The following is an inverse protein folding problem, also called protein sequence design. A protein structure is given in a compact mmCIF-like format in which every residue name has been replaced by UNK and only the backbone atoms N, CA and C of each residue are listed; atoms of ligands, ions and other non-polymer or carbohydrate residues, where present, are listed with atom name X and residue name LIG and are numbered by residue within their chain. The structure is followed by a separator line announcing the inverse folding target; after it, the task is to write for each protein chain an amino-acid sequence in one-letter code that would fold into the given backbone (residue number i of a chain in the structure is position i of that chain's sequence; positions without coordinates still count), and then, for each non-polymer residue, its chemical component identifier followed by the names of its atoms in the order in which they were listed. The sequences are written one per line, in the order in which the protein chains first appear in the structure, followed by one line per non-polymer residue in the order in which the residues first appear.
data_IF_658240365253
#
_entry.id   IF_658240365253
#
_cell.length_a   1.000
_cell.length_b   1.000
_cell.length_c   1.000
_cell.angle_alpha   90.00
_cell.angle_beta   90.00
_cell.angle_gamma   90.00
#
_symmetry.space_group_name_H-M   'P 1'
#
loop_
_entity.id
_entity.type
_entity.pdbx_description
1 polymer ?
#
# COMPACT_ATOMS: atom_id res chain seq x y z
N UNK A 1 72.76 19.60 -0.92
CA UNK A 1 71.28 18.46 -1.22
C UNK A 1 70.35 18.15 -0.19
N UNK A 2 70.65 17.86 1.17
CA UNK A 2 69.85 17.73 2.24
C UNK A 2 68.14 18.44 1.98
N UNK A 3 68.35 20.04 1.80
CA UNK A 3 67.34 21.11 1.41
C UNK A 3 66.45 20.73 0.36
N UNK A 4 67.30 20.41 -1.09
CA UNK A 4 66.26 19.97 -2.16
C UNK A 4 65.23 18.39 -2.30
N UNK A 5 65.67 17.73 -1.01
CA UNK A 5 65.22 16.74 -1.00
C UNK A 5 64.02 17.01 0.02
N UNK A 6 64.21 17.53 0.83
CA UNK A 6 63.06 18.17 1.83
C UNK A 6 62.02 18.92 0.85
N UNK A 7 62.25 19.62 0.01
CA UNK A 7 61.34 20.45 -0.63
C UNK A 7 60.59 19.49 -1.40
N UNK A 8 60.89 18.29 -2.13
CA UNK A 8 60.40 17.65 -3.36
C UNK A 8 59.48 16.47 -2.23
N UNK A 9 59.92 15.94 -1.57
CA UNK A 9 59.32 15.21 -0.67
C UNK A 9 58.11 16.04 0.34
N UNK A 10 58.04 16.93 0.48
CA UNK A 10 56.71 17.45 1.25
C UNK A 10 55.94 18.01 -0.13
N UNK A 11 56.61 18.70 -1.85
CA UNK A 11 55.51 18.31 -2.82
C UNK A 11 55.03 17.50 -3.29
N UNK A 12 55.59 16.14 -3.15
CA UNK A 12 54.80 14.76 -3.33
C UNK A 12 53.93 14.75 -2.23
N UNK A 13 54.35 14.84 -1.15
CA UNK A 13 53.12 14.61 0.06
C UNK A 13 51.82 15.57 -0.36
N UNK A 14 51.72 17.03 -0.53
CA UNK A 14 50.87 17.95 -1.05
C UNK A 14 50.28 17.13 -2.18
N UNK A 15 50.64 16.66 -3.15
CA UNK A 15 50.12 16.49 -4.23
C UNK A 15 48.98 14.93 -4.23
N UNK A 16 49.99 14.16 -3.18
CA UNK A 16 48.77 12.95 -2.74
C UNK A 16 47.43 13.52 -2.47
N UNK A 17 47.70 14.31 -1.28
CA UNK A 17 46.36 15.07 -0.43
C UNK A 17 45.32 15.90 -1.40
N UNK A 18 45.95 15.91 -2.95
CA UNK A 18 44.53 16.02 -3.83
C UNK A 18 43.70 15.36 -4.52
N UNK A 19 44.23 14.08 -4.15
CA UNK A 19 43.53 12.90 -5.05
C UNK A 19 42.43 12.12 -4.52
N UNK A 20 41.99 12.69 -3.02
CA UNK A 20 41.60 11.79 -2.10
C UNK A 20 40.18 12.51 -1.69
N UNK A 21 39.57 13.70 -2.36
CA UNK A 21 38.31 13.58 -2.41
C UNK A 21 37.24 13.10 -3.33
N UNK A 22 37.13 12.17 -3.12
CA UNK A 22 36.06 10.90 -3.72
C UNK A 22 35.00 11.64 -3.01
N UNK A 23 34.44 12.49 -4.18
CA UNK A 23 32.92 13.08 -3.93
C UNK A 23 31.84 11.26 -4.00
N UNK A 24 31.19 11.08 -2.63
CA UNK A 24 30.33 10.15 -2.85
C UNK A 24 29.39 10.91 -3.04
N UNK A 25 28.86 10.80 -4.73
CA UNK A 25 27.62 11.41 -4.68
C UNK A 25 26.49 11.04 -3.86
N UNK A 26 26.00 12.21 -2.92
CA UNK A 26 24.60 11.81 -2.12
C UNK A 26 23.50 11.91 -2.83
N UNK A 27 23.31 10.36 -2.99
CA UNK A 27 21.80 10.13 -3.74
C UNK A 27 20.61 11.64 -3.40
N UNK A 28 20.46 12.33 -4.17
CA UNK A 28 19.60 13.34 -4.22
C UNK A 28 18.25 12.52 -3.65
N UNK A 29 18.01 13.10 -2.32
CA UNK A 29 16.61 12.58 -1.68
C UNK A 29 16.17 13.67 -2.24
N UNK A 30 15.15 13.24 -3.43
CA UNK A 30 13.81 14.41 -3.91
C UNK A 30 12.83 14.26 -3.07
N UNK A 31 12.33 13.39 -2.15
CA UNK A 31 11.82 13.68 -1.17
C UNK A 31 10.28 12.95 -1.79
N UNK A 32 10.54 12.19 -2.56
CA UNK A 32 9.42 11.13 -2.91
C UNK A 32 9.43 9.65 -2.71
N UNK A 33 8.43 9.46 -1.86
CA UNK A 33 8.38 8.22 -1.55
C UNK A 33 7.41 7.39 -2.26
N UNK A 34 7.71 6.40 -2.82
CA UNK A 34 6.79 5.27 -3.55
C UNK A 34 6.43 3.78 -2.54
N UNK A 35 5.24 3.34 -2.28
CA UNK A 35 4.98 2.37 -2.01
C UNK A 35 3.79 1.60 -3.12
N UNK A 36 4.84 0.17 -2.51
CA UNK A 36 3.71 -0.70 -3.50
C UNK A 36 3.13 -1.64 -2.49
N UNK A 37 1.39 -1.63 -2.51
CA UNK A 37 0.89 -2.51 -1.60
C UNK A 37 1.49 -2.24 -0.30
N UNK A 38 1.42 -1.10 0.19
CA UNK A 38 2.05 -0.49 1.39
C UNK A 38 3.19 -0.57 1.97
N UNK A 39 4.40 -1.47 1.23
CA UNK A 39 5.54 -1.48 1.77
C UNK A 39 6.59 -0.37 0.40
N UNK A 40 7.29 0.33 1.21
CA UNK A 40 8.26 1.14 0.60
C UNK A 40 9.27 0.55 -0.83
N UNK A 41 8.99 0.98 -2.08
CA UNK A 41 10.07 0.50 -2.60
C UNK A 41 11.64 1.33 -2.26
N UNK A 42 12.61 0.07 -2.49
CA UNK A 42 13.43 0.63 -2.44
C UNK A 42 14.02 0.80 -4.18
N UNK A 43 14.68 2.14 -4.34
CA UNK A 43 15.41 2.85 -5.53
C UNK A 43 17.18 2.91 -5.08
N UNK A 44 18.12 1.91 -5.19
CA UNK A 44 19.03 1.50 -5.27
C UNK A 44 20.23 2.74 -6.55
N UNK A 45 19.67 2.58 -7.29
CA UNK A 45 20.42 3.56 -8.27
C UNK A 45 19.82 4.37 -9.28
N UNK A 46 18.72 5.00 -8.70
CA UNK A 46 17.64 5.43 -9.64
C UNK A 46 16.46 6.02 -8.64
N UNK A 47 16.47 7.38 -8.44
CA UNK A 47 15.53 8.10 -7.33
C UNK A 47 14.28 8.43 -7.78
N UNK A 48 13.20 8.64 -8.03
CA UNK A 48 12.06 8.96 -8.35
C UNK A 48 12.09 10.67 -8.53
N UNK A 49 11.51 11.09 -9.26
CA UNK A 49 11.60 12.85 -9.38
C UNK A 49 10.09 13.64 -9.97
N UNK A 50 10.44 14.67 -9.86
CA UNK A 50 9.36 15.44 -10.56
C UNK A 50 9.75 16.08 -11.47
N UNK A 51 9.00 16.08 -12.93
CA UNK A 51 9.52 16.60 -14.06
C UNK A 51 9.26 18.09 -14.25
N UNK A 52 9.29 18.78 -15.48
CA UNK A 52 9.08 19.82 -15.64
C UNK A 52 7.44 19.85 -16.47
N UNK A 53 6.74 19.06 -16.43
CA UNK A 53 5.28 18.73 -16.51
C UNK A 53 4.60 18.68 -15.51
N UNK A 54 5.12 18.49 -14.23
CA UNK A 54 4.58 18.23 -12.76
C UNK A 54 3.74 16.50 -12.68
N UNK A 55 5.01 15.61 -13.53
CA UNK A 55 4.67 14.55 -13.48
C UNK A 55 5.78 13.82 -12.19
N UNK A 56 5.19 12.69 -11.73
CA UNK A 56 6.21 12.10 -10.66
C UNK A 56 6.83 10.96 -11.99
N UNK A 57 8.05 10.75 -12.15
CA UNK A 57 8.40 10.14 -12.43
C UNK A 57 9.10 9.32 -12.18
N UNK A 58 9.28 7.59 -12.21
CA UNK A 58 9.61 6.50 -11.33
C UNK A 58 10.59 5.35 -12.36
N UNK A 59 11.68 5.21 -11.86
CA UNK A 59 11.96 3.41 -12.70
C UNK A 59 10.89 2.57 -12.18
N UNK A 60 10.72 2.94 -13.38
CA UNK A 60 9.32 1.49 -14.14
C UNK A 60 9.62 0.05 -13.29
N UNK A 61 10.88 -0.41 -13.34
CA UNK A 61 11.43 -1.71 -13.23
C UNK A 61 10.52 -2.17 -11.66
N UNK A 62 11.27 -1.06 -10.35
CA UNK A 62 11.11 -1.36 -9.35
C UNK A 62 9.45 -1.53 -8.68
N UNK A 63 8.83 -0.72 -9.38
CA UNK A 63 7.35 -1.33 -8.76
C UNK A 63 7.09 -2.45 -9.83
N UNK A 64 7.10 -2.01 -11.02
CA UNK A 64 6.40 -3.45 -11.89
C UNK A 64 6.90 -4.59 -11.22
N UNK A 65 8.44 -5.02 -10.89
CA UNK A 65 8.42 -6.28 -10.35
C UNK A 65 7.96 -6.81 -9.25
N UNK A 66 7.74 -5.51 -8.23
CA UNK A 66 6.48 -5.38 -7.14
C UNK A 66 5.19 -5.89 -7.26
N UNK A 67 4.56 -5.52 -8.61
CA UNK A 67 3.17 -5.95 -8.58
C UNK A 67 3.40 -7.65 -9.53
N UNK A 68 4.61 -8.06 -9.31
CA UNK A 68 4.45 -9.84 -9.45
C UNK A 68 4.58 -9.54 -11.45
N UNK A 69 5.20 -8.18 -12.05
CA UNK A 69 5.73 -8.39 -13.38
C UNK A 69 6.78 -8.58 -13.64
N UNK A 70 7.53 -9.07 -14.53
CA UNK A 70 8.48 -9.44 -15.62
C UNK A 70 8.31 -8.43 -16.43
N UNK A 71 9.76 -7.98 -16.27
CA UNK A 71 10.57 -6.34 -17.16
C UNK A 71 11.61 -6.98 -17.56
N UNK A 72 11.60 -6.80 -19.40
CA UNK A 72 12.76 -6.76 -19.93
C UNK A 72 12.52 -5.43 -20.95
N UNK A 73 13.82 -5.98 -21.79
CA UNK A 73 14.18 -4.56 -22.48
C UNK A 73 14.44 -4.59 -24.12
N UNK A 74 13.78 -4.10 -24.70
CA UNK A 74 14.39 -4.34 -26.74
C UNK A 74 15.45 -3.84 -27.07
N UNK A 75 16.82 -3.92 -26.70
CA UNK A 75 17.16 -2.64 -27.22
C UNK A 75 17.66 -2.02 -28.88
N UNK A 76 16.75 -2.89 -29.71
CA UNK A 76 16.49 -2.48 -31.14
C UNK A 76 15.92 -1.28 -31.73
N UNK A 77 14.76 -1.54 -30.40
CA UNK A 77 13.47 -0.47 -30.76
C UNK A 77 13.39 0.67 -29.42
N UNK A 78 14.49 0.14 -28.28
CA UNK A 78 14.85 1.02 -27.19
C UNK A 78 13.25 1.18 -26.48
N UNK A 79 12.77 -0.33 -26.15
CA UNK A 79 11.01 -0.43 -25.89
C UNK A 79 11.28 -0.97 -24.25
N UNK A 80 11.06 -0.38 -23.31
CA UNK A 80 10.55 -1.28 -22.01
C UNK A 80 9.40 -2.73 -22.36
N UNK A 81 9.47 -3.59 -21.93
CA UNK A 81 8.35 -4.24 -21.85
C UNK A 81 8.14 -4.99 -20.82
N UNK A 82 6.17 -4.97 -19.89
CA UNK A 82 6.28 -5.48 -19.03
C UNK A 82 5.28 -6.42 -19.15
N UNK A 83 5.18 -7.65 -18.56
CA UNK A 83 4.55 -8.43 -18.51
C UNK A 83 3.80 -9.19 -17.20
N UNK A 84 2.74 -9.04 -17.12
CA UNK A 84 1.60 -9.43 -16.05
C UNK A 84 0.60 -10.50 -16.15
N UNK A 85 0.60 -12.24 -15.91
CA UNK A 85 -0.50 -12.30 -16.71
C UNK A 85 -0.91 -12.82 -18.17
N UNK A 86 -2.04 -12.34 -18.89
CA UNK A 86 -2.68 -11.37 -20.02
C UNK A 86 -2.12 -10.43 -20.24
N UNK A 87 -1.67 -9.71 -19.66
CA UNK A 87 -1.13 -8.19 -20.30
C UNK A 87 0.36 -7.83 -20.19
N UNK A 88 0.21 -7.18 -21.49
CA UNK A 88 1.55 -6.72 -21.63
C UNK A 88 1.89 -5.43 -22.11
N UNK A 89 2.65 -4.48 -21.50
CA UNK A 89 2.49 -3.06 -21.71
C UNK A 89 4.46 -2.81 -22.51
N UNK A 90 4.38 -1.99 -23.31
CA UNK A 90 5.15 -1.64 -24.07
C UNK A 90 5.33 -0.32 -24.00
N UNK A 91 6.62 0.24 -23.43
CA UNK A 91 7.17 1.41 -23.38
C UNK A 91 8.11 2.09 -24.46
N UNK A 92 7.93 2.98 -25.16
CA UNK A 92 8.88 3.31 -26.43
C UNK A 92 9.58 4.64 -25.39
N UNK A 93 11.25 4.51 -25.45
CA UNK A 93 11.54 5.72 -24.77
C UNK A 93 11.80 6.78 -25.35
N UNK A 94 11.20 7.69 -24.96
CA UNK A 94 11.22 9.47 -25.83
C UNK A 94 10.06 9.75 -26.45
N UNK A 95 9.24 8.45 -25.70
CA UNK A 95 7.42 8.85 -26.14
C UNK A 95 6.48 9.11 -25.43
N UNK A 96 5.59 9.86 -25.46
CA UNK A 96 4.66 10.23 -24.36
C UNK A 96 3.33 8.65 -25.05
N UNK A 97 3.47 7.90 -25.29
CA UNK A 97 2.56 6.73 -25.80
C UNK A 97 2.80 5.43 -25.31
N UNK A 98 2.50 4.49 -24.68
CA UNK A 98 2.13 3.37 -24.51
C UNK A 98 1.25 2.38 -24.87
N UNK A 99 1.85 0.76 -25.35
CA UNK A 99 0.55 -0.26 -25.55
C UNK A 99 0.24 -0.60 -25.14
N UNK A 100 -0.63 -1.24 -24.63
CA UNK A 100 -1.34 -2.21 -23.89
C UNK A 100 -1.76 -3.15 -24.62
N UNK A 101 -1.39 -4.77 -24.14
CA UNK A 101 -2.03 -5.52 -25.00
C UNK A 101 -2.54 -6.52 -23.88
N UNK A 102 -3.98 -6.88 -24.04
CA UNK A 102 -4.54 -7.62 -23.02
C UNK A 102 -5.62 -7.92 -23.58
N UNK A 103 -5.80 -9.88 -23.63
CA UNK A 103 -6.88 -10.38 -24.53
C UNK A 103 -6.64 -10.57 -25.70
N UNK A 104 -5.08 -10.44 -26.07
CA UNK A 104 -5.02 -10.43 -27.96
C UNK A 104 -5.19 -8.96 -28.37
N UNK A 105 -5.66 -7.94 -27.31
CA UNK A 105 -6.42 -6.37 -27.81
C UNK A 105 -5.01 -5.93 -27.56
N UNK A 106 -4.84 -4.77 -28.75
CA UNK A 106 -3.62 -3.84 -28.09
C UNK A 106 -4.27 -2.08 -28.59
N UNK A 107 -4.16 -1.86 -27.63
CA UNK A 107 -4.91 -0.61 -27.22
C UNK A 107 -3.53 0.71 -27.16
N UNK A 108 -3.70 1.67 -27.48
CA UNK A 108 -2.42 2.62 -27.28
C UNK A 108 -2.99 3.95 -26.30
N UNK A 109 -1.97 4.00 -24.99
CA UNK A 109 -2.17 4.89 -23.71
C UNK A 109 -1.85 6.32 -23.83
N UNK A 110 -2.19 7.44 -23.82
CA UNK A 110 -1.49 8.62 -23.90
C UNK A 110 -1.04 8.82 -22.64
N UNK A 111 -0.13 9.41 -22.53
CA UNK A 111 0.77 9.88 -21.06
C UNK A 111 0.90 11.23 -21.04
N UNK A 112 0.90 11.94 -19.82
CA UNK A 112 1.06 13.27 -19.71
C UNK A 112 2.47 13.95 -20.12
N UNK A 113 3.38 12.90 -20.21
CA UNK A 113 4.54 13.33 -20.68
C UNK A 113 5.58 11.86 -20.77
N UNK A 114 6.53 12.36 -21.99
CA UNK A 114 7.65 11.49 -22.11
C UNK A 114 8.12 10.07 -21.29
N UNK A 115 7.91 9.18 -21.53
CA UNK A 115 9.02 8.30 -21.09
C UNK A 115 10.79 8.36 -21.07
N UNK A 116 11.50 8.31 -20.35
CA UNK A 116 13.11 9.03 -20.54
C UNK A 116 13.69 7.52 -20.03
N UNK A 117 14.82 7.74 -20.45
CA UNK A 117 15.88 6.86 -19.73
C UNK A 117 16.70 7.75 -19.27
N UNK A 118 17.39 7.64 -18.34
CA UNK A 118 17.96 8.19 -17.05
C UNK A 118 18.77 7.50 -16.53
N UNK A 119 20.08 7.63 -16.33
CA UNK A 119 20.91 6.87 -15.53
C UNK A 119 20.93 5.29 -15.45
N UNK A 120 20.64 4.95 -16.69
CA UNK A 120 20.24 3.59 -17.63
C UNK A 120 19.23 2.65 -16.96
N UNK A 121 18.07 3.53 -16.42
CA UNK A 121 17.15 3.37 -16.24
C UNK A 121 15.25 4.36 -17.01
N UNK A 122 14.78 2.97 -17.22
CA UNK A 122 13.27 3.89 -18.20
C UNK A 122 12.16 4.54 -17.13
N UNK A 123 12.48 5.37 -16.93
CA UNK A 123 11.67 6.62 -16.35
C UNK A 123 10.02 6.94 -16.74
N UNK A 124 9.40 6.25 -16.10
CA UNK A 124 7.82 6.61 -16.54
C UNK A 124 6.89 7.50 -15.79
N UNK A 125 5.94 8.51 -15.93
CA UNK A 125 4.82 8.80 -14.81
C UNK A 125 4.08 7.15 -14.46
N UNK A 126 4.48 6.80 -13.67
CA UNK A 126 3.75 5.62 -13.11
C UNK A 126 2.49 5.18 -12.67
N UNK A 127 1.66 5.76 -13.11
CA UNK A 127 -0.02 5.42 -12.73
C UNK A 127 -0.39 4.48 -14.10
N UNK A 128 0.19 5.15 -15.26
CA UNK A 128 -0.20 4.95 -16.55
C UNK A 128 0.33 3.27 -17.03
N UNK A 129 1.31 2.81 -16.00
CA UNK A 129 1.80 1.47 -16.30
C UNK A 129 1.05 0.77 -15.21
N UNK A 130 0.99 1.15 -14.04
CA UNK A 130 0.67 0.48 -12.49
C UNK A 130 -0.93 0.35 -13.19
N UNK A 131 -2.21 0.82 -13.78
CA UNK A 131 -2.99 1.17 -13.64
C UNK A 131 -3.81 0.11 -14.80
N UNK A 132 -2.71 0.09 -16.19
CA UNK A 132 -2.47 -0.56 -17.11
C UNK A 132 -2.58 -1.69 -16.77
N UNK A 133 -1.69 -2.39 -15.10
CA UNK A 133 -1.36 -3.58 -14.81
C UNK A 133 -2.85 -4.19 -13.97
N UNK A 134 -3.74 -3.63 -13.75
CA UNK A 134 -4.41 -3.80 -12.62
C UNK A 134 -4.38 -2.82 -11.42
N UNK A 135 -3.55 -2.09 -11.56
CA UNK A 135 -3.28 -1.36 -9.72
C UNK A 135 -3.62 -0.12 -10.20
N UNK A 136 -4.57 0.18 -8.73
CA UNK A 136 -4.74 1.83 -8.10
C UNK A 136 -3.49 2.80 -7.69
N UNK A 137 -3.31 3.42 -8.16
CA UNK A 137 -2.25 5.03 -8.16
C UNK A 137 -2.91 5.98 -7.48
N UNK A 138 -2.70 6.67 -6.42
CA UNK A 138 -2.73 7.43 -5.33
C UNK A 138 -1.68 8.93 -5.26
N UNK A 139 -1.21 9.80 -5.19
CA UNK A 139 -0.36 11.02 -4.85
C UNK A 139 -1.05 11.74 -3.67
N UNK A 140 -0.20 11.55 -2.45
CA UNK A 140 -0.11 12.58 -1.37
C UNK A 140 0.27 13.42 -1.47
N UNK A 141 0.21 14.34 -1.45
CA UNK A 141 1.12 16.12 -1.87
C UNK A 141 1.45 16.21 -0.52
N UNK A 142 0.40 15.91 0.82
CA UNK A 142 1.38 16.28 2.07
C UNK A 142 2.73 15.66 2.40
N UNK A 143 2.80 13.90 2.04
CA UNK A 143 3.35 13.27 2.35
C UNK A 143 4.18 12.91 1.43
N UNK A 144 4.18 13.86 0.12
CA UNK A 144 4.88 13.09 -1.05
C UNK A 144 5.02 11.83 -1.58
N UNK A 145 4.08 11.25 -1.23
CA UNK A 145 4.03 9.76 -1.46
C UNK A 145 3.34 9.15 -2.38
N UNK A 146 3.94 8.16 -3.34
CA UNK A 146 3.18 7.68 -4.61
C UNK A 146 2.76 6.23 -3.97
N UNK A 147 1.65 6.36 -3.34
CA UNK A 147 1.14 4.69 -3.48
C UNK A 147 0.36 3.88 -4.70
N UNK A 148 0.65 2.96 -4.53
CA UNK A 148 0.50 1.64 -5.36
C UNK A 148 -0.18 0.30 -5.10
N UNK A 149 -1.59 0.11 -5.36
CA UNK A 149 -2.16 -1.34 -5.12
C UNK A 149 -2.74 -1.82 -6.13
N UNK A 150 -2.08 -2.88 -6.06
CA UNK A 150 -2.03 -3.70 -6.86
C UNK A 150 -2.94 -5.19 -6.82
N UNK A 151 -3.86 -5.90 -5.49
CA UNK A 151 -4.09 -6.41 -5.20
C UNK A 151 -5.68 -7.33 -4.69
N UNK A 152 -6.46 -6.00 -4.82
CA UNK A 152 -7.66 -6.23 -4.53
C UNK A 152 -8.91 -5.94 -4.75
N UNK A 153 -9.08 -4.46 -5.54
CA UNK A 153 -10.16 -3.80 -6.11
C UNK A 153 -9.65 -3.58 -7.56
N UNK A 154 -10.98 -4.20 -8.32
CA UNK A 154 -10.85 -3.53 -9.46
C UNK A 154 -11.39 -2.65 -9.93
N UNK A 155 -11.46 -1.62 -11.07
CA UNK A 155 -11.40 -0.11 -11.48
C UNK A 155 -12.95 0.32 -11.22
N UNK A 156 -13.58 -0.97 -11.46
CA UNK A 156 -15.30 -0.52 -11.18
C UNK A 156 -15.83 -0.45 -9.82
N UNK A 157 -14.99 -1.32 -9.04
CA UNK A 157 -15.37 -1.70 -7.71
C UNK A 157 -14.77 -0.31 -7.06
N UNK A 158 -13.84 0.17 -7.32
CA UNK A 158 -13.40 1.24 -6.79
C UNK A 158 -13.92 2.26 -7.00
N UNK A 159 -14.97 2.62 -8.52
CA UNK A 159 -15.63 3.97 -8.51
C UNK A 159 -17.19 3.34 -8.42
N UNK A 160 -17.50 2.66 -7.34
CA UNK A 160 -18.88 1.74 -7.05
C UNK A 160 -18.45 2.14 -5.47
N UNK A 161 -17.61 2.51 -4.83
CA UNK A 161 -16.88 2.38 -3.92
C UNK A 161 -17.26 4.26 -3.23
N UNK A 162 -16.64 4.92 -4.28
CA UNK A 162 -16.64 6.25 -4.05
C UNK A 162 -18.23 6.69 -4.65
N UNK A 163 -18.79 6.44 -5.00
CA UNK A 163 -20.50 6.85 -5.15
C UNK A 163 -20.86 6.83 -3.61
N UNK A 164 -20.57 6.53 -2.99
CA UNK A 164 -20.78 6.26 -1.23
C UNK A 164 -20.38 7.34 -0.94
N UNK A 165 -20.84 8.12 0.09
CA UNK A 165 -20.19 9.70 0.56
C UNK A 165 -19.50 8.85 1.88
N UNK A 166 -18.26 9.20 1.85
CA UNK A 166 -17.83 9.11 3.18
C UNK A 166 -17.69 9.60 4.61
N UNK A 167 -19.54 9.59 5.01
CA UNK A 167 -19.43 10.51 5.99
C UNK A 167 -19.94 9.60 6.82
N UNK A 168 -19.37 8.47 7.70
CA UNK A 168 -19.17 8.78 9.04
C UNK A 168 -18.55 9.51 10.30
N UNK A 169 -18.89 9.64 11.42
CA UNK A 169 -19.42 11.09 11.42
C UNK A 169 -18.37 11.98 10.39
N UNK A 170 -18.84 13.43 11.29
CA UNK A 170 -18.09 14.59 10.47
C UNK A 170 -16.44 14.91 11.16
N UNK A 171 -16.00 13.25 11.58
CA UNK A 171 -14.72 13.36 12.08
C UNK A 171 -13.82 11.61 12.11
N UNK A 172 -14.49 11.36 10.77
CA UNK A 172 -13.44 10.06 10.12
C UNK A 172 -12.21 10.67 9.81
N UNK A 173 -11.37 10.35 9.59
CA UNK A 173 -9.78 10.58 8.89
C UNK A 173 -9.27 9.80 7.95
N UNK A 174 -8.74 9.48 6.99
CA UNK A 174 -8.07 8.67 6.27
C UNK A 174 -6.83 8.07 6.50
N UNK A 175 -6.14 7.16 6.03
CA UNK A 175 -5.64 6.27 6.92
C UNK A 175 -3.87 7.63 7.28
N UNK A 176 -4.03 8.32 5.76
CA UNK A 176 -2.53 9.33 5.92
C UNK A 176 -2.66 10.13 6.73
N UNK A 177 -4.05 11.06 7.32
CA UNK A 177 -4.17 11.88 8.13
C UNK A 177 -4.42 10.97 9.60
N UNK A 178 -4.66 10.40 9.88
CA UNK A 178 -4.61 9.49 10.64
C UNK A 178 -3.14 8.87 11.61
N UNK A 179 -2.45 8.59 10.43
CA UNK A 179 -1.28 7.77 10.89
C UNK A 179 -0.21 9.34 10.66
N UNK A 180 -0.46 10.80 11.01
CA UNK A 180 0.30 11.85 10.72
C UNK A 180 -0.14 12.46 11.84
N UNK A 181 -1.35 12.59 12.83
CA UNK A 181 -1.59 12.99 13.70
C UNK A 181 -1.35 12.64 15.19
N UNK A 182 -0.33 11.57 15.00
CA UNK A 182 0.31 11.41 16.63
C UNK A 182 1.58 10.88 15.98
N UNK A 183 2.33 11.49 16.86
CA UNK A 183 3.81 10.92 16.93
C UNK A 183 3.83 9.65 17.51
N UNK A 184 5.40 9.00 17.63
CA UNK A 184 5.43 7.99 18.56
C UNK A 184 5.16 8.05 19.74
N UNK A 185 5.15 9.36 20.34
CA UNK A 185 5.18 9.28 21.97
C UNK A 185 3.48 9.51 22.11
N UNK A 186 2.77 9.94 21.14
CA UNK A 186 1.32 10.40 21.26
C UNK A 186 0.24 9.06 21.02
N UNK A 187 0.90 8.01 19.62
CA UNK A 187 0.11 6.96 19.59
C UNK A 187 0.55 5.66 20.49
N UNK A 188 1.08 6.03 21.65
CA UNK A 188 1.31 5.39 23.15
C UNK A 188 0.00 5.34 24.02
N UNK A 189 -1.55 5.75 22.90
CA UNK A 189 -2.81 6.15 23.49
C UNK A 189 -3.07 4.98 24.67
N UNK A 190 -2.99 5.26 26.01
CA UNK A 190 -4.26 4.76 26.49
C UNK A 190 -3.41 3.40 27.49
N UNK A 191 -2.55 3.56 28.22
CA UNK A 191 -2.28 2.79 29.74
C UNK A 191 -2.25 3.60 31.17
N UNK A 192 -3.12 3.24 32.03
CA UNK A 192 -3.07 3.66 33.29
C UNK A 192 -2.03 3.74 34.06
N UNK A 193 -2.07 4.87 34.87
CA UNK A 193 -1.57 5.33 36.23
C UNK A 193 -0.12 4.30 37.03
N UNK A 194 0.42 3.32 36.28
CA UNK A 194 1.38 3.28 37.16
C UNK A 194 2.66 2.61 36.47
N UNK A 195 3.05 3.95 36.14
CA UNK A 195 4.69 3.84 35.48
C UNK A 195 5.90 3.33 36.17
N UNK A 196 5.29 2.99 37.59
CA UNK A 196 6.15 2.17 38.82
C UNK A 196 6.85 1.08 38.61
N UNK A 197 6.24 0.27 37.95
CA UNK A 197 6.54 -1.35 37.28
C UNK A 197 7.62 -1.39 36.33
N UNK A 198 8.03 -0.35 35.87
CA UNK A 198 9.05 -0.50 34.50
C UNK A 198 10.41 -0.44 35.38
N UNK A 199 10.68 -0.47 36.18
CA UNK A 199 12.16 0.50 36.76
C UNK A 199 13.26 -0.63 36.79
N UNK A 200 13.17 -1.70 36.70
CA UNK A 200 14.30 -3.10 36.92
C UNK A 200 14.63 -3.40 35.69
N UNK A 201 14.02 -3.36 34.30
CA UNK A 201 14.38 -3.99 33.37
C UNK A 201 15.38 -3.02 32.68
N UNK A 202 16.71 -3.38 32.32
CA UNK A 202 18.03 -2.69 31.57
C UNK A 202 17.72 -3.21 30.64
N UNK A 203 16.49 -4.29 29.65
CA UNK A 203 15.76 -4.56 28.45
C UNK A 203 14.65 -4.10 28.35
N UNK A 204 14.09 -3.05 28.85
CA UNK A 204 12.62 -1.89 28.50
C UNK A 204 12.63 -1.33 26.89
N UNK A 205 13.73 -1.49 26.39
CA UNK A 205 13.86 -0.88 25.40
C UNK A 205 12.98 -1.90 23.76
N UNK A 206 12.75 -3.18 24.25
CA UNK A 206 12.26 -4.25 23.07
C UNK A 206 11.32 -4.36 23.70
N UNK A 207 10.44 -3.69 24.53
CA UNK A 207 8.87 -3.94 24.54
C UNK A 207 8.12 -4.11 23.28
N UNK A 208 7.85 -5.30 23.08
CA UNK A 208 7.08 -5.85 22.07
C UNK A 208 5.79 -5.59 21.97
N UNK A 209 5.29 -4.23 21.38
CA UNK A 209 3.70 -4.72 21.31
C UNK A 209 3.14 -5.72 20.64
N UNK A 210 2.17 -6.53 21.20
CA UNK A 210 1.64 -7.72 20.59
C UNK A 210 0.25 -7.13 20.19
N UNK A 211 -0.60 -7.40 19.19
CA UNK A 211 -1.81 -7.66 19.09
C UNK A 211 -2.29 -9.12 18.91
N UNK A 212 -3.53 -9.35 19.77
CA UNK A 212 -4.07 -10.39 18.85
C UNK A 212 -5.21 -10.41 18.59
N UNK A 213 -5.07 -11.39 17.28
CA UNK A 213 -6.18 -11.65 16.38
C UNK A 213 -7.07 -12.50 16.06
N UNK A 214 -7.58 -13.03 15.84
CA UNK A 214 -8.15 -14.55 15.49
C UNK A 214 -7.37 -15.57 14.70
N UNK A 215 -6.59 -14.74 14.11
CA UNK A 215 -5.59 -15.36 13.13
C UNK A 215 -4.50 -15.73 13.91
N UNK A 216 -3.87 -14.68 15.05
CA UNK A 216 -2.86 -14.56 15.72
C UNK A 216 -2.71 -13.94 16.48
N UNK A 217 -1.22 -14.05 16.71
CA UNK A 217 -0.83 -12.81 18.07
C UNK A 217 0.92 -11.66 16.75
N UNK A 218 0.55 -10.67 16.70
CA UNK A 218 0.96 -10.06 15.63
C UNK A 218 2.14 -8.69 16.52
N UNK A 219 3.47 -8.99 16.54
CA UNK A 219 4.40 -8.57 17.23
C UNK A 219 5.21 -7.33 16.67
N UNK A 220 5.18 -5.88 17.07
CA UNK A 220 5.94 -5.05 16.65
C UNK A 220 6.89 -4.43 17.42
N UNK A 221 7.85 -3.85 17.08
CA UNK A 221 9.18 -3.34 17.40
C UNK A 221 9.44 -2.04 17.59
N UNK A 222 8.66 -1.25 18.90
CA UNK A 222 8.67 0.00 19.60
C UNK A 222 8.36 0.94 18.65
N UNK A 223 7.10 1.48 19.02
CA UNK A 223 6.97 2.89 18.23
C UNK A 223 7.36 3.90 17.26
N UNK A 224 8.86 3.70 18.06
CA UNK A 224 9.82 5.00 16.66
C UNK A 224 10.38 4.90 15.93
N UNK A 225 10.73 3.48 16.07
CA UNK A 225 11.37 2.67 14.86
C UNK A 225 9.89 2.31 13.81
N UNK A 226 8.96 2.05 14.07
CA UNK A 226 7.28 1.75 13.55
C UNK A 226 7.34 2.49 12.94
N UNK A 227 7.16 3.98 13.19
CA UNK A 227 6.91 5.17 12.24
C UNK A 227 7.85 5.64 11.62
N UNK A 228 9.20 4.92 11.36
CA UNK A 228 10.45 5.26 10.34
C UNK A 228 10.70 4.00 9.83
N UNK A 229 10.18 2.66 10.03
CA UNK A 229 10.55 1.63 9.34
C UNK A 229 8.76 0.91 9.09
N UNK A 230 8.22 0.98 8.36
CA UNK A 230 6.89 0.17 7.76
C UNK A 230 6.74 -1.07 8.47
N UNK A 231 6.06 -0.81 10.09
CA UNK A 231 4.98 -1.42 11.00
C UNK A 231 4.28 -0.40 11.11
N UNK A 232 3.52 0.43 11.02
CA UNK A 232 2.28 0.52 10.70
C UNK A 232 0.88 -0.25 9.50
N UNK A 233 2.26 -0.24 8.49
CA UNK A 233 1.62 -1.43 7.31
C UNK A 233 1.34 -3.10 8.14
N UNK A 234 2.48 -3.56 8.78
CA UNK A 234 1.75 -5.19 9.73
C UNK A 234 0.78 -4.32 10.27
N UNK A 235 -0.11 -3.67 10.94
CA UNK A 235 -1.16 -3.43 11.93
C UNK A 235 -2.14 -3.61 11.20
N UNK A 236 -2.15 -2.42 9.86
CA UNK A 236 -3.09 -2.15 8.97
C UNK A 236 -3.65 -3.93 8.27
N UNK A 237 -2.31 -3.78 8.08
CA UNK A 237 -2.29 -5.41 7.03
C UNK A 237 -3.25 -6.04 7.56
N UNK A 238 -2.94 -6.13 9.14
CA UNK A 238 -3.49 -7.51 10.32
C UNK A 238 -5.22 -7.19 10.44
N UNK A 239 -5.07 -5.47 10.70
CA UNK A 239 -6.78 -5.11 10.35
C UNK A 239 -7.91 -5.87 9.41
N UNK A 240 -7.19 -5.87 7.91
CA UNK A 240 -7.68 -6.20 6.61
C UNK A 240 -7.71 -7.28 6.90
N UNK A 241 -6.83 -8.37 7.09
CA UNK A 241 -6.86 -10.02 6.68
C UNK A 241 -8.01 -9.95 8.26
N UNK A 242 -7.78 -9.63 9.23
CA UNK A 242 -9.31 -9.80 10.14
C UNK A 242 -11.03 -9.71 9.61
N UNK A 243 -10.78 -8.82 8.91
CA UNK A 243 -11.66 -8.10 8.05
C UNK A 243 -12.38 -9.21 6.91
N UNK A 244 -11.20 -9.50 5.97
CA UNK A 244 -10.89 -10.61 5.24
C UNK A 244 -11.95 -12.21 5.48
N UNK A 245 -10.82 -12.12 7.21
CA UNK A 245 -11.73 -13.57 7.58
C UNK A 245 -12.54 -13.91 8.11
N UNK A 246 -13.61 -12.49 8.11
CA UNK A 246 -14.63 -12.55 8.73
C UNK A 246 -15.89 -12.72 7.72
N UNK A 247 -15.33 -11.84 6.72
CA UNK A 247 -16.75 -12.19 5.74
C UNK A 247 -16.03 -13.00 4.65
N UNK A 248 -14.86 -13.82 4.05
CA UNK A 248 -15.10 -14.79 2.98
C UNK A 248 -15.68 -15.87 3.93
N UNK A 249 -16.52 -16.76 2.92
CA UNK A 249 -16.84 -18.09 3.30
C UNK A 249 -16.72 -19.33 2.03
N UNK A 250 -16.66 -20.22 2.56
CA UNK A 250 -16.80 -21.17 0.98
C UNK A 250 -17.56 -22.27 1.45
N UNK A 251 -18.23 -22.98 0.83
CA UNK A 251 -19.18 -24.49 1.22
C UNK A 251 -19.59 -24.97 -0.55
N UNK A 252 -20.13 -26.05 -0.38
CA UNK A 252 -20.87 -26.66 -1.91
C UNK A 252 -21.81 -25.77 -2.60
N UNK A 253 -22.39 -25.05 -1.37
CA UNK A 253 -24.06 -23.94 -1.91
C UNK A 253 -23.43 -22.70 -1.91
N UNK A 254 -22.56 -22.16 -1.67
CA UNK A 254 -22.48 -20.77 -1.56
C UNK A 254 -20.80 -20.30 -1.25
N UNK A 255 -20.54 -19.60 -2.21
CA UNK A 255 -19.32 -18.55 -1.70
C UNK A 255 -19.23 -17.17 -1.70
N UNK A 256 -18.73 -16.89 -0.42
CA UNK A 256 -18.34 -15.36 -0.58
C UNK A 256 -16.97 -14.91 -0.28
N UNK A 257 -16.83 -13.94 -1.26
CA UNK A 257 -15.65 -13.41 -1.22
C UNK A 257 -15.69 -11.73 -0.64
N UNK A 258 -14.73 -10.99 -0.01
CA UNK A 258 -14.30 -9.78 0.31
C UNK A 258 -12.64 -9.10 0.25
N UNK A 259 -13.43 -8.43 -0.74
CA UNK A 259 -11.87 -7.52 -1.21
C UNK A 259 -11.71 -6.14 -0.67
N UNK A 260 -10.77 -6.06 0.07
CA UNK A 260 -10.20 -5.08 0.82
C UNK A 260 -9.11 -4.87 1.31
N UNK A 261 -7.86 -3.67 0.91
CA UNK A 261 -6.80 -3.31 1.56
C UNK A 261 -6.83 -2.40 2.08
N UNK A 262 -5.11 -1.98 2.58
CA UNK A 262 -5.49 -0.96 3.74
C UNK A 262 -5.75 0.35 2.93
N UNK A 263 -5.89 0.68 2.51
CA UNK A 263 -6.48 1.99 1.38
C UNK A 263 -7.82 2.31 1.62
N UNK A 264 -8.53 1.14 1.73
CA UNK A 264 -10.01 0.86 2.78
C UNK A 264 -9.81 0.98 3.99
N UNK A 265 -9.02 1.63 4.73
CA UNK A 265 -9.03 1.77 6.06
C UNK A 265 -9.47 3.31 6.41
N UNK A 266 -10.38 3.46 7.03
CA UNK A 266 -11.24 4.58 7.86
C UNK A 266 -10.95 4.52 9.59
N UNK A 267 -10.91 5.71 10.15
CA UNK A 267 -10.79 5.52 11.85
C UNK A 267 -11.59 6.55 11.93
N UNK A 268 -11.73 6.74 13.36
CA UNK A 268 -13.00 7.57 13.94
C UNK A 268 -12.12 8.69 14.73
N UNK A 269 -12.75 9.70 14.38
CA UNK A 269 -11.18 10.48 14.99
C UNK A 269 -11.84 11.04 16.40
N UNK A 270 -12.29 10.32 16.90
CA UNK A 270 -12.52 10.84 18.65
C UNK A 270 -12.25 9.72 19.31
N UNK A 271 -11.40 9.75 20.42
CA UNK A 271 -10.65 9.12 21.10
C UNK A 271 -10.81 7.80 22.34
N UNK A 272 -10.94 6.67 22.39
CA UNK A 272 -10.75 6.23 23.40
C UNK A 272 -10.27 4.36 23.61
N UNK A 273 -10.70 4.75 21.93
CA UNK A 273 -10.39 2.92 21.53
C UNK A 273 -9.54 3.06 20.12
N UNK A 274 -8.72 2.53 19.55
CA UNK A 274 -9.22 2.11 18.28
C UNK A 274 -10.00 1.62 17.11
N UNK A 275 -11.24 2.77 16.91
CA UNK A 275 -12.05 1.92 15.84
C UNK A 275 -11.68 2.21 14.85
N UNK A 276 -11.81 1.06 13.68
CA UNK A 276 -11.77 1.83 12.62
C UNK A 276 -13.06 0.84 11.80
N UNK A 277 -12.75 1.36 10.82
CA UNK A 277 -13.90 0.25 9.58
C UNK A 277 -13.33 0.38 8.26
N UNK A 278 -12.95 -1.36 8.47
CA UNK A 278 -12.65 -2.05 7.15
C UNK A 278 -13.81 -1.79 6.22
N UNK A 279 -13.77 -0.76 4.89
CA UNK A 279 -14.46 -0.38 3.59
C UNK A 279 -14.10 -1.46 2.47
N UNK A 280 -15.14 -2.37 1.77
CA UNK A 280 -15.07 -3.13 0.61
C UNK A 280 -15.89 -3.89 -0.05
N UNK A 281 -15.55 -4.74 -1.11
CA UNK A 281 -16.61 -5.26 -1.66
C UNK A 281 -16.83 -6.58 -1.06
N UNK A 282 -17.96 -7.42 -1.00
CA UNK A 282 -18.43 -8.87 -0.99
C UNK A 282 -18.97 -8.94 -1.95
N UNK A 283 -18.76 -10.31 -2.25
CA UNK A 283 -18.90 -11.08 -3.52
C UNK A 283 -19.67 -12.36 -3.42
N UNK A 284 -21.04 -12.60 -3.49
CA UNK A 284 -21.69 -13.52 -3.18
C UNK A 284 -22.01 -14.44 -4.63
N UNK A 285 -21.76 -15.64 -4.44
CA UNK A 285 -22.02 -16.45 -5.65
C UNK A 285 -22.89 -18.09 -5.04
N UNK A 286 -24.43 -18.09 -5.42
CA UNK A 286 -24.59 -19.28 -4.75
C UNK A 286 -24.59 -19.98 -5.86
N UNK A 287 -24.64 -21.54 -5.41
CA UNK A 287 -24.26 -22.86 -6.36
C UNK A 287 -25.62 -23.76 -6.27
N UNK A 288 -26.27 -23.22 -5.31
CA UNK A 288 -27.72 -24.26 -5.60
C UNK A 288 -28.95 -23.21 -5.89
N UNK A 289 -30.69 -23.31 -5.30
CA UNK A 289 -31.54 -22.30 -5.34
C UNK A 289 -31.29 -21.96 -3.77
N UNK A 290 -31.56 -20.59 -3.92
CA UNK A 290 -31.89 -19.99 -2.80
C UNK A 290 -32.68 -20.52 -1.67
N UNK A 291 -33.92 -21.61 -1.66
CA UNK A 291 -34.81 -22.33 -0.64
C UNK A 291 -33.90 -23.76 0.20
N UNK A 292 -32.57 -24.18 -0.89
CA UNK A 292 -31.55 -24.97 -0.10
C UNK A 292 -30.50 -24.37 0.40
N UNK A 293 -30.28 -23.22 1.39
CA UNK A 293 -29.87 -22.83 1.73
C UNK A 293 -29.55 -23.32 3.22
N UNK A 294 -28.49 -23.25 3.72
CA UNK A 294 -28.91 -23.04 5.23
C UNK A 294 -28.74 -22.46 6.11
N UNK A 295 -29.26 -22.24 7.15
CA UNK A 295 -30.14 -21.50 8.05
C UNK A 295 -28.28 -20.54 8.18
N UNK A 296 -27.33 -20.82 8.22
CA UNK A 296 -26.02 -20.32 8.82
C UNK A 296 -26.03 -19.41 7.63
N UNK A 297 -25.74 -19.90 6.53
CA UNK A 297 -25.46 -19.16 4.67
C UNK A 297 -26.18 -18.08 4.56
N UNK A 298 -27.75 -18.87 5.24
CA UNK A 298 -29.17 -17.15 4.89
C UNK A 298 -28.44 -16.28 6.12
N UNK A 299 -28.49 -16.81 7.18
CA UNK A 299 -27.41 -15.43 8.47
C UNK A 299 -26.54 -14.75 7.96
N UNK A 300 -25.22 -15.10 7.08
CA UNK A 300 -24.59 -14.55 6.18
C UNK A 300 -24.72 -13.61 5.61
N UNK A 301 -25.47 -13.90 4.68
CA UNK A 301 -25.99 -13.34 3.49
C UNK A 301 -26.64 -12.04 4.29
N UNK A 302 -27.66 -12.44 4.65
CA UNK A 302 -28.35 -11.19 5.57
C UNK A 302 -27.82 -10.08 5.77
N UNK A 303 -26.65 -10.44 6.94
CA UNK A 303 -25.93 -9.84 7.82
C UNK A 303 -25.25 -8.89 6.70
N UNK A 304 -24.88 -9.40 5.47
CA UNK A 304 -23.93 -8.67 4.31
C UNK A 304 -25.16 -7.73 4.22
N UNK A 305 -26.07 -7.52 4.31
CA UNK A 305 -26.98 -7.09 3.08
C UNK A 305 -27.65 -7.48 1.65
N UNK A 306 -27.40 -8.87 1.54
CA UNK A 306 -28.19 -9.43 0.69
C UNK A 306 -29.51 -9.71 0.50
N UNK A 307 -30.33 -8.90 -0.39
CA UNK A 307 -31.32 -9.11 -0.63
C UNK A 307 -32.52 -9.97 -1.24
N UNK A 308 -31.46 -10.36 -2.63
CA UNK A 308 -32.26 -11.34 -3.33
C UNK A 308 -30.64 -11.94 -4.22
N UNK A 309 -30.72 -12.67 -4.32
CA UNK A 309 -29.30 -13.62 -5.08
C UNK A 309 -29.88 -14.59 -6.05
N UNK A 310 -30.00 -14.95 -7.28
CA UNK A 310 -29.90 -16.24 -7.91
C UNK A 310 -28.82 -16.93 -8.11
N UNK A 311 -28.94 -18.23 -8.66
CA UNK A 311 -28.06 -19.52 -8.44
C UNK A 311 -27.20 -19.03 -9.51
N UNK A 312 -25.88 -19.40 -9.83
CA UNK A 312 -24.86 -19.37 -10.48
C UNK A 312 -24.44 -18.06 -11.28
N UNK A 313 -25.08 -17.08 -10.00
CA UNK A 313 -24.89 -15.44 -10.31
C UNK A 313 -24.11 -14.92 -9.60
N UNK A 314 -23.21 -13.89 -9.45
CA UNK A 314 -21.94 -13.58 -8.81
C UNK A 314 -22.84 -11.92 -8.38
N UNK A 315 -23.69 -11.26 -7.62
CA UNK A 315 -23.72 -10.17 -6.86
C UNK A 315 -22.63 -9.36 -6.12
N UNK A 316 -22.20 -8.70 -6.60
CA UNK A 316 -21.48 -7.38 -5.14
C UNK A 316 -22.21 -6.43 -4.82
N UNK A 317 -22.27 -6.14 -3.14
CA UNK A 317 -22.26 -5.43 -2.82
C UNK A 317 -21.36 -4.74 -1.77
N UNK A 318 -20.90 -3.47 -1.58
CA UNK A 318 -20.30 -2.57 -0.89
C UNK A 318 -20.79 -2.79 0.64
N UNK A 319 -20.03 -3.12 1.79
CA UNK A 319 -19.87 -3.45 3.01
C UNK A 319 -18.81 -2.19 3.91
N UNK A 320 -18.90 -2.03 4.84
CA UNK A 320 -17.95 -1.68 5.53
C UNK A 320 -17.93 -2.17 7.33
N UNK A 321 -16.97 -2.97 7.58
CA UNK A 321 -16.65 -3.81 8.48
C UNK A 321 -15.87 -2.97 10.09
N UNK A 322 -16.65 -2.88 10.50
CA UNK A 322 -16.66 -2.32 11.95
C UNK A 322 -15.88 -2.72 13.08
N UNK A 323 -14.72 -2.59 13.66
CA UNK A 323 -13.33 -2.86 14.46
C UNK A 323 -13.23 -2.45 15.54
N UNK A 324 -12.91 -2.83 16.63
CA UNK A 324 -12.56 -2.29 17.37
C UNK A 324 -11.21 -2.88 18.33
N UNK A 325 -10.15 -2.08 18.94
CA UNK A 325 -9.48 -2.97 19.76
C UNK A 325 -9.66 -3.01 21.52
N UNK A 326 -10.03 -3.89 22.21
CA UNK A 326 -10.22 -3.72 23.00
C UNK A 326 -9.40 -3.86 24.36
N UNK A 327 -9.28 -3.74 26.13
CA UNK A 327 -8.47 -3.59 26.70
C UNK A 327 -7.45 -4.86 26.69
N UNK A 328 -6.40 -5.28 26.52
CA UNK A 328 -5.85 -6.13 26.32
C UNK A 328 -5.51 -6.36 24.73
N UNK A 329 -5.39 -5.89 23.78
CA UNK A 329 -4.56 -5.78 22.73
C UNK A 329 -5.71 -6.86 21.97
N UNK A 330 -6.98 -7.03 22.23
CA UNK A 330 -7.63 -7.55 20.90
C UNK A 330 -8.24 -6.95 19.92
N UNK A 331 -8.60 -7.35 18.80
CA UNK A 331 -9.13 -7.14 17.92
C UNK A 331 -10.27 -7.48 17.77
N UNK A 332 -11.72 -6.97 17.94
CA UNK A 332 -12.86 -7.41 17.58
C UNK A 332 -13.46 -6.75 16.35
N UNK A 333 -14.33 -7.79 15.20
CA UNK A 333 -15.33 -6.84 14.80
C UNK A 333 -16.47 -7.02 15.67
N UNK A 334 -16.97 -5.71 15.82
CA UNK A 334 -18.25 -5.07 16.26
C UNK A 334 -19.50 -5.41 15.08
N UNK A 335 -19.30 -5.01 14.53
CA UNK A 335 -20.42 -5.12 13.39
C UNK A 335 -19.85 -5.02 11.41
N UNK A 336 -20.76 -5.63 10.69
CA UNK A 336 -20.55 -5.50 9.30
C UNK A 336 -21.71 -4.96 8.35
N UNK A 337 -21.66 -3.66 8.49
CA UNK A 337 -22.82 -2.85 7.86
C UNK A 337 -22.81 -2.62 6.06
N UNK A 338 -23.89 -2.94 5.52
CA UNK A 338 -24.13 -2.37 3.99
C UNK A 338 -23.64 -1.01 3.46
N UNK A 339 -23.24 -0.88 2.66
CA UNK A 339 -22.98 0.59 2.09
C UNK A 339 -24.02 1.36 1.93
N UNK A 340 -24.65 2.50 2.30
CA UNK A 340 -26.23 3.34 2.14
C UNK A 340 -27.19 3.17 3.10
N UNK A 341 -26.67 2.03 4.22
CA UNK A 341 -28.18 1.78 5.07
C UNK A 341 -27.15 2.83 6.39
N UNK A 342 -28.46 3.07 7.10
CA UNK A 342 -28.21 3.71 8.27
C UNK A 342 -27.72 3.14 9.00
N UNK A 343 -26.37 3.13 9.82
CA UNK A 343 -26.06 2.53 11.18
C UNK A 343 -26.30 3.02 12.55
#
# INVERSE_FOLDING_TARGET
MKRKITSIIALILALCTLMATGAMAASADTGITVRVNGYTVSFPDGQPYIDANSRTMIPVRFVTEQLGAKVSWNGNTKTAIIEKNDICVEIPIGSDTLSVTQDGTTTAVKMDTASVLKDGRTYVPIRYVAEALGAYVEYSELYRTVGIYSDVLTAAEIEQLRTYDYTLPALAIDYETAKARYSADELAFYFGTNRASFVNYANAREYLYHVMSRSGEYYFKSLETVLQNSTNDKFYDMVVQEAVAEVNYSSANLTVEFRADTSCIYQAGNMDRLTCAVRGIAVATLHVKPTELTGAETALLCRLGYTQLYQDTAMSIPVDVHMNTQPNYQVNIHTIVPLGEAY
#
